data_IF_461482217599
#
_entry.id   IF_461482217599
#
_cell.length_a   1.000
_cell.length_b   1.000
_cell.length_c   1.000
_cell.angle_alpha   90.00
_cell.angle_beta   90.00
_cell.angle_gamma   90.00
#
_symmetry.space_group_name_H-M   'P 1'
#
loop_
_entity.id
_entity.type
_entity.pdbx_description
1 polymer ?
#
# COMPACT_ATOMS: atom_id res chain seq x y z
N UNK A 1 61.40 24.67 4.66
CA UNK A 1 60.49 25.35 5.60
C UNK A 1 60.02 25.99 4.78
N UNK A 2 58.48 25.88 4.42
CA UNK A 2 57.74 25.95 5.48
C UNK A 2 56.32 25.79 4.67
N UNK A 3 55.52 24.53 5.58
CA UNK A 3 54.40 24.41 5.23
C UNK A 3 53.20 25.50 4.29
N UNK A 4 52.21 25.08 3.52
CA UNK A 4 51.37 25.57 3.14
C UNK A 4 50.32 24.48 2.98
N UNK A 5 49.30 23.91 4.06
CA UNK A 5 48.19 22.75 3.95
C UNK A 5 47.00 23.87 3.23
N UNK A 6 47.16 23.89 1.74
CA UNK A 6 45.37 24.07 1.49
C UNK A 6 44.66 22.63 1.32
N UNK A 7 44.17 22.82 2.06
CA UNK A 7 42.59 22.19 2.58
C UNK A 7 41.45 21.81 1.15
N UNK A 8 41.77 20.75 0.62
CA UNK A 8 40.70 20.41 -0.41
C UNK A 8 39.47 20.17 0.13
N UNK A 9 38.78 20.74 0.97
CA UNK A 9 37.46 20.83 1.33
C UNK A 9 36.76 20.06 0.11
N UNK A 10 36.54 18.75 -0.28
CA UNK A 10 35.69 18.20 -1.05
C UNK A 10 34.32 17.91 -0.77
N UNK A 11 33.48 19.07 -0.87
CA UNK A 11 32.31 18.75 -0.44
C UNK A 11 31.64 17.37 -1.53
N UNK A 12 31.10 16.61 -0.95
CA UNK A 12 30.21 16.06 -1.80
C UNK A 12 28.93 15.98 -1.31
N UNK A 13 28.41 16.41 -2.41
CA UNK A 13 26.96 17.02 -2.30
C UNK A 13 26.26 15.01 -2.48
N UNK A 14 25.81 14.49 -1.60
CA UNK A 14 25.76 13.61 -1.86
C UNK A 14 23.88 13.88 -2.47
N UNK A 15 23.40 14.04 -3.74
CA UNK A 15 21.92 13.56 -4.05
C UNK A 15 21.45 12.83 -3.02
N UNK A 16 20.85 13.11 -1.41
CA UNK A 16 19.85 12.41 -0.64
C UNK A 16 18.84 12.79 -2.15
N UNK A 17 18.31 11.32 -2.45
CA UNK A 17 17.07 11.33 -3.00
C UNK A 17 16.19 11.00 -1.77
N UNK A 18 15.30 11.86 -2.07
CA UNK A 18 14.30 12.40 -1.60
C UNK A 18 13.15 11.62 -1.98
N UNK A 19 13.48 10.22 -0.97
CA UNK A 19 11.78 9.11 -0.93
C UNK A 19 10.55 10.03 -1.44
N UNK A 20 9.56 10.30 -2.10
CA UNK A 20 8.74 10.88 -2.01
C UNK A 20 7.42 10.00 -0.92
N UNK A 21 7.43 10.51 -0.28
CA UNK A 21 6.44 9.76 0.79
C UNK A 21 5.21 9.96 0.42
N UNK A 22 4.35 8.67 0.08
CA UNK A 22 3.20 8.42 -0.38
C UNK A 22 1.67 7.97 0.93
N UNK A 23 0.81 9.05 0.52
CA UNK A 23 -0.23 8.31 1.35
C UNK A 23 -0.25 7.25 1.55
N UNK A 24 -0.72 6.83 2.93
CA UNK A 24 -1.14 5.02 3.07
C UNK A 24 -2.52 4.70 2.38
N UNK A 25 -2.29 3.64 1.47
CA UNK A 25 -3.49 3.16 1.03
C UNK A 25 -4.10 1.88 1.98
N UNK A 26 -5.47 1.90 1.82
CA UNK A 26 -5.87 0.83 2.82
C UNK A 26 -6.24 -0.64 2.45
N UNK A 27 -6.97 -2.08 2.79
CA UNK A 27 -6.82 -2.78 1.40
C UNK A 27 -7.81 -3.75 2.71
N UNK A 28 -9.50 -4.09 2.10
CA UNK A 28 -9.97 -5.45 2.71
C UNK A 28 -10.14 -6.18 1.64
N UNK A 29 -10.93 -7.72 1.96
CA UNK A 29 -11.09 -8.89 1.18
C UNK A 29 -12.48 -8.81 1.14
N UNK A 30 -13.36 -8.93 -0.01
CA UNK A 30 -14.39 -8.90 0.31
C UNK A 30 -15.27 -9.39 -1.47
N UNK A 31 -15.87 -10.56 -1.38
CA UNK A 31 -16.55 -10.87 -2.47
C UNK A 31 -15.85 -11.26 -3.56
N UNK A 32 -14.67 -11.52 -3.16
CA UNK A 32 -13.20 -11.95 -4.32
C UNK A 32 -12.53 -10.93 -5.15
N UNK A 33 -13.07 -9.76 -4.36
CA UNK A 33 -12.40 -8.60 -4.60
C UNK A 33 -11.59 -7.56 -3.87
N UNK A 34 -10.77 -7.11 -4.12
CA UNK A 34 -9.82 -6.37 -3.57
C UNK A 34 -10.34 -5.05 -3.35
N UNK A 35 -10.51 -4.49 -2.26
CA UNK A 35 -11.31 -3.32 -1.22
C UNK A 35 -10.41 -1.84 -1.45
N UNK A 36 -9.99 -1.25 -2.05
CA UNK A 36 -8.75 -0.26 -1.93
C UNK A 36 -9.85 1.46 -1.80
N UNK A 37 -8.83 2.03 -0.38
CA UNK A 37 -9.46 2.76 0.15
C UNK A 37 -8.46 3.74 1.26
N UNK A 38 -9.00 4.99 1.10
CA UNK A 38 -7.91 6.02 1.94
C UNK A 38 -8.79 6.52 3.75
N UNK A 39 -8.22 7.12 4.12
CA UNK A 39 -9.09 7.64 5.23
C UNK A 39 -8.78 9.09 5.16
N UNK A 40 -8.72 10.22 4.34
CA UNK A 40 -8.74 11.19 3.82
C UNK A 40 -10.23 12.22 3.75
N UNK A 41 -10.02 13.12 4.45
CA UNK A 41 -11.56 14.21 4.81
C UNK A 41 -11.55 14.68 3.38
N UNK A 42 -11.36 14.41 1.59
CA UNK A 42 -11.43 14.65 0.90
C UNK A 42 -12.32 14.42 0.35
N UNK A 43 -13.17 15.58 -0.08
CA UNK A 43 -14.77 15.19 -0.58
C UNK A 43 -15.15 15.16 -2.19
N UNK A 44 -14.07 15.01 -2.86
CA UNK A 44 -13.96 14.80 -4.06
C UNK A 44 -12.48 14.59 -4.64
N UNK A 45 -12.35 14.02 -5.93
CA UNK A 45 -10.64 13.71 -6.23
C UNK A 45 -10.95 14.72 -7.60
N UNK A 46 -9.40 14.63 -7.91
CA UNK A 46 -9.25 16.07 -8.92
C UNK A 46 -10.36 15.85 -10.29
N UNK A 47 -11.06 16.61 -10.70
CA UNK A 47 -12.13 16.22 -11.93
C UNK A 47 -13.27 15.35 -11.94
N UNK A 48 -13.28 14.51 -10.60
CA UNK A 48 -14.03 13.31 -9.82
C UNK A 48 -13.57 12.05 -10.65
N UNK A 49 -12.69 12.29 -11.36
CA UNK A 49 -11.56 10.76 -11.87
C UNK A 49 -10.96 10.63 -10.89
N UNK A 50 -10.29 8.97 -10.89
CA UNK A 50 -9.85 7.96 -9.88
C UNK A 50 -8.91 7.10 -11.06
N UNK A 51 -7.80 6.84 -11.24
CA UNK A 51 -7.10 6.35 -11.60
C UNK A 51 -6.17 5.29 -10.59
N UNK A 52 -7.04 3.90 -11.31
CA UNK A 52 -6.78 2.60 -10.20
C UNK A 52 -5.53 1.75 -11.04
N UNK A 53 -4.13 1.53 -10.44
CA UNK A 53 -3.45 0.55 -11.42
C UNK A 53 -2.93 -0.25 -10.51
N UNK A 54 -1.80 -1.37 -10.74
CA UNK A 54 -1.65 -2.24 -9.80
C UNK A 54 -0.48 -2.87 -10.64
N UNK A 55 0.58 -3.55 -10.41
CA UNK A 55 1.70 -4.06 -10.61
C UNK A 55 2.25 -5.14 -9.97
N UNK A 56 2.89 -6.40 -10.66
CA UNK A 56 3.92 -7.22 -10.19
C UNK A 56 5.20 -6.88 -9.27
N UNK A 57 5.79 -6.89 -8.41
CA UNK A 57 7.19 -6.41 -8.10
C UNK A 57 7.83 -7.32 -8.28
N UNK A 58 9.06 -7.04 -9.06
CA UNK A 58 9.89 -8.17 -9.65
C UNK A 58 11.48 -7.33 -9.18
N UNK A 59 12.61 -7.97 -8.46
CA UNK A 59 13.73 -7.32 -7.84
C UNK A 59 14.16 -6.90 -8.89
N UNK A 60 14.34 -6.92 -9.85
CA UNK A 60 15.43 -6.49 -11.19
C UNK A 60 15.19 -6.24 -12.31
N UNK A 61 13.09 -6.22 -12.16
CA UNK A 61 12.81 -5.38 -13.62
C UNK A 61 11.90 -4.23 -13.35
N UNK A 62 11.80 -3.17 -13.98
CA UNK A 62 11.00 -1.66 -13.96
C UNK A 62 9.57 -2.30 -13.71
N UNK A 63 8.53 -1.46 -12.78
CA UNK A 63 7.77 -1.30 -12.56
C UNK A 63 5.93 -1.81 -13.70
N UNK A 64 6.08 -2.81 -14.34
CA UNK A 64 5.44 -3.23 -15.08
C UNK A 64 3.49 -3.40 -14.57
N UNK A 65 2.76 -2.31 -15.29
CA UNK A 65 0.98 -2.47 -14.83
C UNK A 65 0.43 -3.34 -15.47
N UNK A 66 0.24 -4.35 -14.31
CA UNK A 66 -0.84 -5.69 -15.25
C UNK A 66 -2.51 -5.28 -15.07
N UNK A 67 -2.71 -4.32 -14.10
CA UNK A 67 -4.31 -3.77 -13.88
C UNK A 67 -4.28 -2.64 -13.80
N UNK A 68 -5.16 -1.98 -15.10
CA UNK A 68 -5.84 -0.52 -14.95
C UNK A 68 -7.03 0.00 -15.13
N UNK A 69 -7.43 0.97 -14.37
CA UNK A 69 -8.93 1.44 -14.42
C UNK A 69 -8.99 2.74 -13.89
N UNK A 70 -9.70 3.69 -15.17
CA UNK A 70 -10.54 4.44 -14.46
C UNK A 70 -11.74 4.51 -13.89
N UNK A 71 -11.94 5.02 -12.69
CA UNK A 71 -13.04 5.39 -12.52
C UNK A 71 -13.90 6.52 -12.45
N UNK A 72 -14.97 7.29 -13.49
CA UNK A 72 -15.31 8.39 -13.48
C UNK A 72 -16.59 8.92 -12.99
N UNK A 73 -16.62 10.25 -12.25
CA UNK A 73 -17.61 10.96 -11.45
C UNK A 73 -18.06 10.17 -10.61
N UNK A 74 -16.62 9.55 -9.65
CA UNK A 74 -17.61 8.97 -8.17
C UNK A 74 -16.73 9.79 -6.98
N UNK A 75 -17.01 9.44 -5.69
CA UNK A 75 -16.52 9.93 -4.84
C UNK A 75 -15.20 9.43 -4.15
N UNK A 76 -14.56 10.16 -3.88
CA UNK A 76 -13.47 10.02 -2.92
C UNK A 76 -13.45 8.93 -2.32
N UNK A 77 -12.60 7.91 -2.63
CA UNK A 77 -13.17 6.58 -1.46
C UNK A 77 -12.37 6.78 0.11
N UNK A 78 -13.30 7.36 1.05
CA UNK A 78 -12.60 7.54 2.01
C UNK A 78 -12.38 6.61 3.18
N UNK A 79 -13.67 5.32 2.77
CA UNK A 79 -13.86 4.34 3.88
C UNK A 79 -14.13 3.13 2.71
N UNK A 80 -14.54 1.76 3.78
CA UNK A 80 -14.34 1.12 3.07
C UNK A 80 -15.83 0.59 2.05
N UNK A 81 -16.73 1.14 2.45
CA UNK A 81 -18.02 0.99 1.70
C UNK A 81 -18.13 1.80 0.50
N UNK A 82 -16.96 2.71 0.52
CA UNK A 82 -16.66 3.55 -0.74
C UNK A 82 -15.88 3.02 -1.16
N UNK A 83 -15.15 1.98 -1.16
CA UNK A 83 -13.79 1.58 -1.97
C UNK A 83 -14.00 1.17 -3.54
N UNK A 84 -12.68 1.61 -4.30
CA UNK A 84 -12.19 0.69 -5.73
C UNK A 84 -12.62 -0.89 -5.17
N UNK A 85 -13.14 -0.96 -6.39
CA UNK A 85 -12.94 -3.05 -6.15
C UNK A 85 -11.58 -2.99 -7.04
N UNK A 86 -11.14 -3.97 -7.19
CA UNK A 86 -9.82 -5.12 -8.17
C UNK A 86 -10.45 -6.47 -7.74
N UNK A 87 -10.74 -7.20 -8.84
CA UNK A 87 -11.02 -8.25 -9.00
C UNK A 87 -9.59 -9.35 -8.43
N UNK A 88 -10.04 -10.17 -7.47
CA UNK A 88 -8.67 -10.78 -6.79
C UNK A 88 -8.11 -11.83 -8.33
N UNK A 89 -8.73 -12.02 -9.54
CA UNK A 89 -8.17 -12.73 -10.48
C UNK A 89 -7.21 -12.19 -11.22
N UNK A 90 -7.09 -11.14 -10.76
CA UNK A 90 -5.25 -10.38 -11.60
C UNK A 90 -4.47 -10.37 -10.78
N UNK A 91 -4.18 -10.86 -9.24
CA UNK A 91 -3.28 -11.26 -8.64
C UNK A 91 -2.90 -12.87 -8.64
N UNK A 92 -1.66 -12.86 -8.72
CA UNK A 92 -1.10 -14.08 -8.55
C UNK A 92 -0.85 -14.48 -6.74
N UNK A 93 -1.56 -15.40 -6.13
CA UNK A 93 -0.70 -16.11 -4.92
C UNK A 93 0.47 -15.96 -4.83
N UNK A 94 0.99 -15.46 -3.45
CA UNK A 94 2.53 -15.37 -2.68
C UNK A 94 3.29 -14.99 -3.89
N UNK A 95 2.47 -13.68 -4.59
CA UNK A 95 3.25 -12.59 -5.45
C UNK A 95 3.08 -11.28 -4.53
N UNK A 96 4.36 -10.86 -4.66
CA UNK A 96 4.07 -9.28 -4.08
C UNK A 96 3.56 -8.38 -5.46
N UNK A 97 2.97 -7.46 -5.09
CA UNK A 97 2.21 -6.32 -5.56
C UNK A 97 2.31 -5.34 -5.03
N UNK A 98 2.24 -3.91 -5.62
CA UNK A 98 2.10 -2.82 -5.62
C UNK A 98 0.78 -2.41 -6.17
N UNK A 99 -0.31 -1.33 -5.33
CA UNK A 99 -1.57 -1.20 -6.03
C UNK A 99 -1.29 0.73 -5.51
N UNK A 100 -1.52 1.46 -6.59
CA UNK A 100 -1.72 2.97 -6.61
C UNK A 100 -2.95 3.45 -6.99
N UNK A 101 -3.50 4.92 -6.24
CA UNK A 101 -4.73 5.00 -6.05
C UNK A 101 -4.60 6.53 -6.72
N UNK A 102 -4.38 7.10 -7.90
CA UNK A 102 -4.35 8.59 -8.23
C UNK A 102 -5.35 9.66 -8.24
N UNK A 103 -5.52 9.95 -7.78
CA UNK A 103 -6.68 10.79 -7.67
C UNK A 103 -6.85 12.70 -7.21
N UNK A 104 -6.63 13.39 -6.16
CA UNK A 104 -6.20 14.65 -6.04
C UNK A 104 -4.50 14.09 -5.42
N UNK A 105 -4.07 13.44 -4.80
CA UNK A 105 -2.84 12.88 -4.83
C UNK A 105 -2.85 11.44 -4.92
N UNK A 106 -1.63 11.09 -4.70
CA UNK A 106 -0.85 9.46 -4.92
C UNK A 106 -1.08 8.82 -3.50
N UNK A 107 -1.61 7.90 -3.40
CA UNK A 107 -1.60 6.75 -2.38
C UNK A 107 -1.25 5.57 -3.13
N UNK A 108 -0.66 4.63 -2.15
CA UNK A 108 -0.18 3.19 -2.86
C UNK A 108 0.13 2.23 -1.79
N UNK A 109 -0.15 0.97 -1.67
CA UNK A 109 0.14 0.02 -0.94
C UNK A 109 1.10 -0.89 -1.49
N UNK A 110 1.18 -1.56 -0.83
CA UNK A 110 2.50 -2.62 -1.24
C UNK A 110 1.88 -4.31 -0.28
N UNK A 111 1.73 -4.85 -1.38
CA UNK A 111 1.12 -6.45 -0.44
C UNK A 111 1.08 -7.62 -0.76
N UNK A 112 0.86 -8.74 -0.29
CA UNK A 112 0.38 -9.92 -1.01
C UNK A 112 -0.64 -11.01 -0.60
N UNK A 113 -0.75 -11.41 -1.46
CA UNK A 113 -2.24 -12.42 -1.43
C UNK A 113 -1.22 -14.18 -0.84
N UNK A 114 -1.93 -14.26 0.19
CA UNK A 114 -1.68 -16.22 -0.39
C UNK A 114 -3.41 -16.64 0.29
N UNK A 115 -3.32 -17.89 0.37
CA UNK A 115 -4.61 -18.63 0.24
C UNK A 115 -3.81 -19.88 1.40
N UNK A 116 -4.23 -19.49 2.66
CA UNK A 116 -3.76 -20.75 3.58
C UNK A 116 -5.65 -21.21 4.02
N UNK A 117 -5.70 -22.74 4.27
CA UNK A 117 -6.94 -23.24 5.05
C UNK A 117 -8.51 -22.92 4.26
N UNK A 118 -7.96 -22.56 2.59
CA UNK A 118 -8.67 -22.13 1.56
C UNK A 118 -9.50 -21.01 2.09
N UNK A 119 -8.76 -19.80 2.86
CA UNK A 119 -9.20 -18.78 2.99
C UNK A 119 -7.93 -17.67 2.23
N UNK A 120 -8.47 -17.11 1.28
CA UNK A 120 -7.52 -15.75 0.76
C UNK A 120 -7.42 -14.97 2.00
N UNK A 121 -5.95 -14.62 2.38
CA UNK A 121 -5.83 -13.31 3.04
C UNK A 121 -4.84 -12.46 2.48
N UNK A 122 -4.39 -11.73 3.02
CA UNK A 122 -3.18 -10.76 3.18
C UNK A 122 -2.20 -11.25 4.36
N UNK A 123 -0.65 -11.02 2.97
CA UNK A 123 0.63 -10.96 3.85
C UNK A 123 1.12 -9.59 4.02
N UNK A 124 1.88 -9.78 4.80
CA UNK A 124 3.36 -8.57 4.12
C UNK A 124 4.20 -8.68 3.42
N UNK A 125 5.19 -7.98 2.66
CA UNK A 125 6.06 -8.10 1.91
C UNK A 125 7.38 -8.36 2.98
N UNK A 126 8.07 -9.20 2.73
CA UNK A 126 9.47 -9.33 3.20
C UNK A 126 10.92 -8.73 2.54
N UNK A 127 11.67 -7.71 3.23
CA UNK A 127 12.97 -7.82 2.48
C UNK A 127 12.55 -7.14 0.71
N UNK A 128 11.34 -6.25 0.94
CA UNK A 128 10.79 -5.32 -0.29
C UNK A 128 10.31 -6.00 -1.94
N UNK A 129 10.54 -7.65 -1.54
CA UNK A 129 10.28 -8.32 -2.36
C UNK A 129 9.67 -9.99 -2.43
N UNK A 130 9.92 -10.29 -1.60
CA UNK A 130 9.06 -11.52 -0.52
C UNK A 130 8.05 -11.95 0.06
N UNK A 131 6.65 -12.73 -0.43
CA UNK A 131 5.69 -12.40 0.53
C UNK A 131 6.00 -13.00 1.42
N UNK A 132 5.72 -12.52 2.86
CA UNK A 132 5.66 -12.89 4.64
C UNK A 132 5.20 -14.40 4.38
N UNK A 133 4.54 -14.97 5.63
CA UNK A 133 3.75 -15.87 5.73
C UNK A 133 2.19 -16.10 6.49
N UNK A 134 2.87 -14.97 7.50
CA UNK A 134 1.72 -14.41 8.18
C UNK A 134 0.26 -13.74 8.06
N UNK A 135 -0.47 -13.55 8.39
CA UNK A 135 -2.03 -12.88 8.07
C UNK A 135 -1.57 -11.21 8.99
N UNK A 136 -1.98 -9.93 7.36
CA UNK A 136 -1.57 -8.72 7.59
C UNK A 136 -2.72 -8.00 7.94
N UNK A 137 -3.06 -7.43 8.55
CA UNK A 137 -4.39 -6.82 8.04
C UNK A 137 -3.75 -5.50 8.43
N UNK A 138 -4.64 -4.55 6.58
CA UNK A 138 -4.33 -3.89 6.16
C UNK A 138 -5.86 -2.59 6.14
N UNK A 139 -6.41 -2.84 7.21
CA UNK A 139 -7.59 -2.33 6.46
C UNK A 139 -7.77 -0.80 7.94
N UNK A 140 -6.61 -0.98 8.48
CA UNK A 140 -6.02 0.05 9.42
C UNK A 140 -7.24 -0.10 10.62
N UNK A 141 -7.71 -0.83 10.40
CA UNK A 141 -8.57 -0.57 12.10
C UNK A 141 -8.34 -0.87 12.68
N UNK A 142 -7.99 -0.25 13.55
CA UNK A 142 -6.97 -0.34 14.88
C UNK A 142 -6.54 -1.61 15.46
N UNK A 143 -5.57 -1.61 15.45
CA UNK A 143 -4.76 -2.65 16.48
C UNK A 143 -5.07 -2.61 17.38
N UNK A 144 -5.35 -1.69 18.27
CA UNK A 144 -6.14 -1.20 19.23
C UNK A 144 -7.18 -1.52 19.56
N UNK A 145 -7.98 -1.93 18.88
CA UNK A 145 -9.18 -1.87 19.44
C UNK A 145 -9.17 -3.95 19.01
N UNK A 146 -8.96 -4.41 18.04
CA UNK A 146 -8.64 -5.94 18.75
C UNK A 146 -7.90 -6.08 20.33
N UNK A 147 -7.10 -5.45 20.21
CA UNK A 147 -6.04 -5.61 22.15
C UNK A 147 -7.43 -5.00 23.07
N UNK A 148 -7.72 -4.72 22.90
CA UNK A 148 -8.97 -3.59 23.42
C UNK A 148 -10.22 -5.23 23.48
N UNK A 149 -10.34 -5.28 22.62
CA UNK A 149 -11.43 -6.57 22.55
C UNK A 149 -10.74 -7.67 23.26
N UNK A 150 -10.10 -7.77 22.76
CA UNK A 150 -9.33 -9.41 23.50
C UNK A 150 -9.38 -8.84 24.83
N UNK A 151 -8.56 -7.76 25.61
CA UNK A 151 -8.87 -7.88 26.84
C UNK A 151 -9.56 -7.72 27.61
N UNK A 152 -11.42 -7.04 26.96
CA UNK A 152 -12.53 -6.75 27.56
C UNK A 152 -12.71 -8.30 28.28
N UNK A 153 -12.78 -9.17 27.06
CA UNK A 153 -12.91 -10.39 27.45
C UNK A 153 -12.76 -11.45 27.96
N UNK A 154 -11.23 -10.81 28.75
CA UNK A 154 -10.61 -11.60 29.73
C UNK A 154 -10.69 -11.26 30.85
N UNK A 155 -10.88 -9.87 31.12
CA UNK A 155 -11.33 -9.34 31.85
C UNK A 155 -12.95 -9.47 32.63
N UNK A 156 -13.93 -10.18 31.63
CA UNK A 156 -15.03 -10.84 32.17
C UNK A 156 -15.61 -12.36 32.02
N UNK A 157 -14.43 -12.75 31.80
CA UNK A 157 -14.49 -14.07 32.51
C UNK A 157 -13.73 -14.37 33.79
#
# INVERSE_FOLDING_TARGET
>A
MTKKLLSFLLILITQQATAQSFLPLYLSIKENMICVYTHSDARKSMNNDILVYMGKIEKTAAFKTSYSKIYKNIHHPNNEQDCLKIPIRYFQINKPYEVWVEADTVYKRRFCLSNQANKIQFTEIVNGYSCGRDEYDYSGKNFFENILMWLKKILSG
#
